data_IF_768000102770
#
_entry.id   IF_768000102770
#
_cell.length_a   1.000
_cell.length_b   1.000
_cell.length_c   1.000
_cell.angle_alpha   90.00
_cell.angle_beta   90.00
_cell.angle_gamma   90.00
#
_symmetry.space_group_name_H-M   'P 1'
#
loop_
_entity.id
_entity.type
_entity.pdbx_description
1 polymer ?
#
# COMPACT_ATOMS: atom_id res chain seq x y z
N UNK A 1 51.32 -48.69 -12.30
CA UNK A 1 51.87 -49.90 -11.89
C UNK A 1 52.16 -49.17 -10.03
N UNK A 2 51.16 -49.28 -9.33
CA UNK A 2 51.42 -49.31 -7.83
C UNK A 2 50.18 -50.55 -7.54
N UNK A 3 50.24 -51.31 -7.06
CA UNK A 3 48.92 -52.24 -6.47
C UNK A 3 49.16 -51.88 -4.43
N UNK A 4 47.82 -52.13 -4.23
CA UNK A 4 47.92 -52.87 -2.73
C UNK A 4 46.16 -52.05 -2.32
N UNK A 5 45.26 -53.05 -2.32
CA UNK A 5 44.74 -54.40 -1.29
C UNK A 5 43.94 -54.03 -0.04
N UNK A 6 42.88 -54.26 -0.42
CA UNK A 6 42.03 -55.05 1.22
C UNK A 6 41.72 -54.50 1.75
N UNK A 7 40.31 -54.78 2.55
CA UNK A 7 39.78 -54.26 3.79
C UNK A 7 38.52 -54.63 4.21
N UNK A 8 37.40 -55.53 4.04
CA UNK A 8 36.36 -55.70 4.48
C UNK A 8 36.31 -56.13 5.74
N UNK A 9 35.25 -55.66 6.63
CA UNK A 9 34.87 -56.51 7.73
C UNK A 9 33.60 -55.84 8.14
N UNK A 10 32.34 -56.55 7.99
CA UNK A 10 30.91 -56.62 8.62
C UNK A 10 30.53 -56.46 10.09
N UNK A 11 29.27 -55.88 10.08
CA UNK A 11 28.03 -55.70 11.05
C UNK A 11 28.96 -56.51 12.26
N UNK A 12 28.34 -56.38 13.56
CA UNK A 12 27.52 -56.34 14.61
C UNK A 12 26.75 -55.70 15.29
N UNK A 13 24.77 -55.96 15.72
CA UNK A 13 24.29 -55.09 16.07
C UNK A 13 24.12 -54.80 17.56
N UNK A 14 24.05 -53.98 18.37
CA UNK A 14 23.54 -54.07 19.21
C UNK A 14 22.64 -53.09 20.14
N UNK A 15 21.19 -53.72 20.55
CA UNK A 15 20.47 -52.42 20.88
C UNK A 15 20.56 -52.38 22.85
N UNK A 16 20.49 -50.91 23.34
CA UNK A 16 20.52 -51.13 24.56
C UNK A 16 19.43 -49.85 24.92
N UNK A 17 18.26 -50.32 25.57
CA UNK A 17 17.43 -49.22 26.59
C UNK A 17 17.85 -49.21 27.66
N UNK A 18 18.19 -47.80 28.16
CA UNK A 18 18.24 -47.63 29.47
C UNK A 18 17.30 -46.49 29.53
N UNK A 19 16.54 -46.23 30.12
CA UNK A 19 15.62 -45.20 31.30
C UNK A 19 16.26 -44.56 32.13
N UNK A 20 16.52 -43.15 32.20
CA UNK A 20 16.47 -42.46 33.62
C UNK A 20 16.40 -41.09 33.37
N UNK A 21 15.62 -40.63 34.38
CA UNK A 21 14.73 -38.99 35.07
C UNK A 21 15.70 -38.45 35.26
N UNK A 22 14.98 -36.73 34.67
CA UNK A 22 15.34 -35.84 35.12
C UNK A 22 17.02 -35.47 35.39
N UNK A 23 17.46 -34.48 35.18
CA UNK A 23 17.78 -33.02 36.11
C UNK A 23 18.01 -31.87 35.34
N UNK A 24 17.27 -30.35 35.74
CA UNK A 24 17.24 -29.67 34.78
C UNK A 24 18.20 -28.49 35.15
N UNK A 25 18.84 -28.33 33.81
CA UNK A 25 19.25 -26.75 33.84
C UNK A 25 18.61 -26.04 32.84
N UNK A 26 18.69 -24.52 33.38
CA UNK A 26 18.01 -23.56 33.35
C UNK A 26 18.42 -23.15 31.60
N UNK A 27 16.94 -23.05 31.15
CA UNK A 27 17.21 -22.23 29.58
C UNK A 27 15.67 -20.61 30.33
N UNK A 28 16.00 -19.93 30.38
CA UNK A 28 14.95 -18.83 30.15
C UNK A 28 14.07 -18.61 29.13
N UNK A 29 13.20 -19.19 28.52
CA UNK A 29 12.36 -19.00 27.56
C UNK A 29 11.24 -17.50 28.19
N UNK A 30 11.64 -16.44 27.78
CA UNK A 30 10.34 -15.09 27.90
C UNK A 30 9.18 -15.65 27.29
N UNK A 31 8.51 -16.50 27.94
CA UNK A 31 7.27 -16.64 27.01
C UNK A 31 6.21 -15.77 27.14
N UNK A 32 6.27 -14.22 26.37
CA UNK A 32 5.33 -13.93 25.98
C UNK A 32 3.64 -13.98 26.07
N UNK A 33 2.84 -13.67 27.44
CA UNK A 33 1.95 -14.27 27.67
C UNK A 33 1.22 -12.58 27.73
N UNK A 34 0.82 -12.20 25.89
CA UNK A 34 -0.14 -11.78 25.73
C UNK A 34 -1.04 -12.41 24.67
N UNK A 35 -2.32 -12.97 25.39
CA UNK A 35 -3.22 -13.09 24.65
C UNK A 35 -4.33 -12.37 25.13
N UNK A 36 -5.06 -12.01 24.12
CA UNK A 36 -6.12 -10.85 24.13
C UNK A 36 -7.23 -11.86 24.63
N UNK A 37 -7.42 -11.27 26.20
CA UNK A 37 -9.15 -11.88 26.96
C UNK A 37 -9.95 -11.24 26.59
N UNK A 38 -10.77 -12.30 25.30
CA UNK A 38 -12.43 -11.95 25.02
C UNK A 38 -13.34 -11.33 26.26
N UNK A 39 -13.76 -10.06 25.40
CA UNK A 39 -14.37 -9.05 25.97
C UNK A 39 -16.12 -10.09 25.67
N UNK A 40 -16.77 -10.56 26.55
CA UNK A 40 -18.34 -10.82 26.04
C UNK A 40 -18.83 -9.82 25.99
N UNK A 41 -19.37 -9.27 24.76
CA UNK A 41 -20.60 -8.45 24.10
C UNK A 41 -20.33 -7.53 23.75
N UNK A 42 -19.29 -7.18 22.94
CA UNK A 42 -19.29 -6.25 21.60
C UNK A 42 -20.43 -5.91 21.02
N UNK A 43 -21.33 -5.28 21.01
CA UNK A 43 -22.28 -5.60 19.83
C UNK A 43 -21.70 -4.94 18.61
N UNK A 44 -22.33 -5.15 17.41
CA UNK A 44 -21.63 -4.85 15.97
C UNK A 44 -21.49 -3.18 16.07
N UNK A 45 -20.54 -2.69 15.89
CA UNK A 45 -20.02 -1.26 15.88
C UNK A 45 -21.49 -0.73 14.79
N UNK A 46 -22.24 0.35 14.97
CA UNK A 46 -22.73 1.12 13.78
C UNK A 46 -21.95 1.36 13.02
N UNK A 47 -22.33 1.84 11.84
CA UNK A 47 -21.88 1.49 10.73
C UNK A 47 -21.52 3.37 10.61
N UNK A 48 -21.49 4.40 12.04
CA UNK A 48 -21.43 5.51 12.10
C UNK A 48 -20.08 5.82 12.79
N UNK A 49 -19.61 4.67 13.50
CA UNK A 49 -18.73 4.44 13.99
C UNK A 49 -17.33 4.25 13.55
N UNK A 50 -17.72 3.69 12.26
CA UNK A 50 -16.84 3.20 11.25
C UNK A 50 -16.37 4.30 10.66
N UNK A 51 -17.20 5.33 10.07
CA UNK A 51 -16.93 6.44 9.58
C UNK A 51 -15.91 7.77 10.01
N UNK A 52 -15.94 7.93 11.38
CA UNK A 52 -14.60 8.46 12.15
C UNK A 52 -13.56 8.50 11.86
N UNK A 53 -13.07 7.49 11.71
CA UNK A 53 -11.70 6.55 11.26
C UNK A 53 -11.14 6.72 10.09
N UNK A 54 -11.26 7.63 9.32
CA UNK A 54 -10.30 8.13 7.70
C UNK A 54 -9.92 9.03 7.97
N UNK A 55 -8.70 9.12 6.82
CA UNK A 55 -7.84 9.50 6.18
C UNK A 55 -7.35 9.25 4.80
N UNK A 56 -7.10 10.50 4.32
CA UNK A 56 -6.38 10.51 3.22
C UNK A 56 -4.93 10.92 3.24
N UNK A 57 -4.04 10.68 2.57
CA UNK A 57 -2.68 10.63 2.31
C UNK A 57 -1.90 10.58 1.17
N UNK A 58 -0.83 11.44 1.06
CA UNK A 58 -0.20 11.60 -0.13
C UNK A 58 1.59 11.88 0.26
N UNK A 59 1.69 11.07 -0.61
CA UNK A 59 3.70 10.86 -0.22
C UNK A 59 4.36 11.74 -1.76
N UNK A 60 4.77 12.86 -1.49
CA UNK A 60 4.87 13.54 -2.80
C UNK A 60 6.61 14.38 -2.83
N UNK A 61 7.51 14.72 -2.96
CA UNK A 61 8.81 15.16 -2.75
C UNK A 61 9.25 15.72 -4.13
N UNK A 62 8.72 15.22 -5.19
CA UNK A 62 9.06 16.02 -6.64
C UNK A 62 8.30 17.55 -6.60
N UNK A 63 8.90 18.75 -6.75
CA UNK A 63 8.24 20.03 -6.68
C UNK A 63 7.64 19.79 -8.41
N UNK A 64 6.02 19.55 -8.07
CA UNK A 64 5.02 19.56 -9.24
C UNK A 64 4.16 20.58 -8.52
N UNK A 65 4.36 21.51 -9.89
CA UNK A 65 2.89 22.15 -10.10
C UNK A 65 1.69 22.49 -9.93
N UNK A 66 1.09 20.90 -10.33
CA UNK A 66 -0.34 20.78 -9.90
C UNK A 66 -0.42 20.27 -8.74
N UNK A 67 0.13 19.86 -7.71
CA UNK A 67 0.31 19.04 -6.50
C UNK A 67 -0.98 19.61 -5.92
N UNK A 68 -0.79 21.48 -5.14
CA UNK A 68 -1.42 21.97 -4.47
C UNK A 68 -2.77 21.53 -5.33
N UNK A 69 -3.18 21.86 -6.79
CA UNK A 69 -4.71 21.74 -7.27
C UNK A 69 -5.38 20.60 -6.94
N UNK A 70 -4.48 19.45 -6.98
CA UNK A 70 -4.44 18.26 -6.55
C UNK A 70 -4.96 18.11 -5.88
N UNK A 71 -4.38 18.43 -4.48
CA UNK A 71 -4.73 18.11 -2.98
C UNK A 71 -6.15 18.83 -2.90
N UNK A 72 -6.14 20.25 -2.94
CA UNK A 72 -7.79 20.95 -3.19
C UNK A 72 -8.62 20.45 -3.88
N UNK A 73 -8.58 19.82 -5.02
CA UNK A 73 -9.56 19.16 -5.43
C UNK A 73 -10.08 17.84 -4.73
N UNK A 74 -8.99 16.66 -4.38
CA UNK A 74 -9.12 15.84 -3.32
C UNK A 74 -10.44 15.96 -2.42
N UNK A 75 -9.69 17.10 -1.51
CA UNK A 75 -10.55 17.81 -0.11
C UNK A 75 -11.55 18.25 -0.72
N UNK A 76 -12.19 18.96 -1.59
CA UNK A 76 -13.17 19.36 -1.84
C UNK A 76 -14.22 17.93 -2.31
N UNK A 77 -13.69 16.65 -2.95
CA UNK A 77 -14.80 15.53 -3.51
C UNK A 77 -15.12 15.39 -2.16
N UNK A 78 -13.86 14.65 -1.17
CA UNK A 78 -13.99 14.01 -0.14
C UNK A 78 -15.32 14.62 0.69
N UNK A 79 -14.88 16.01 1.04
CA UNK A 79 -16.07 16.69 2.27
C UNK A 79 -14.67 16.69 3.43
N UNK A 80 -14.93 17.48 4.68
CA UNK A 80 -14.68 18.21 5.88
C UNK A 80 -13.91 16.50 6.69
N UNK A 81 -14.67 15.28 6.34
CA UNK A 81 -14.53 14.34 7.32
C UNK A 81 -13.31 13.46 7.03
N UNK A 82 -12.67 14.00 5.80
CA UNK A 82 -11.33 13.42 5.51
C UNK A 82 -10.20 14.08 5.60
N UNK A 83 -9.67 14.11 6.43
CA UNK A 83 -8.70 14.88 6.96
C UNK A 83 -7.10 14.69 6.05
N UNK A 84 -6.01 15.57 4.94
CA UNK A 84 -5.73 15.29 4.27
C UNK A 84 -4.12 15.01 5.17
N UNK A 85 -2.81 13.83 4.84
CA UNK A 85 -2.12 14.39 5.46
C UNK A 85 -1.01 14.51 4.24
N UNK A 86 0.23 15.43 4.34
CA UNK A 86 0.99 15.44 3.35
C UNK A 86 1.93 15.41 3.34
N UNK A 87 2.82 14.32 2.94
CA UNK A 87 4.36 13.68 3.38
C UNK A 87 4.88 14.47 2.15
N UNK A 88 5.93 14.99 2.48
CA UNK A 88 6.96 15.84 1.53
C UNK A 88 8.57 16.28 2.46
N UNK A 89 9.24 16.42 1.73
CA UNK A 89 10.81 16.89 2.08
C UNK A 89 10.96 18.06 2.63
N UNK A 90 11.94 18.60 3.20
CA UNK A 90 11.88 20.33 3.74
C UNK A 90 11.80 20.96 2.64
N UNK A 91 12.79 20.93 1.54
CA UNK A 91 12.97 21.79 0.38
C UNK A 91 11.25 22.05 -0.26
N UNK A 92 10.40 21.38 -0.29
CA UNK A 92 8.82 21.73 -0.86
C UNK A 92 7.79 22.10 -0.13
N UNK A 93 7.84 22.38 1.64
CA UNK A 93 8.02 22.86 2.45
C UNK A 93 7.18 24.38 2.21
N UNK A 94 7.88 25.01 1.54
CA UNK A 94 7.81 26.55 1.18
C UNK A 94 6.97 26.63 0.03
N UNK A 95 6.73 25.55 -1.09
CA UNK A 95 5.34 25.37 -1.95
C UNK A 95 4.77 25.38 -1.25
N UNK A 96 3.86 25.18 -0.36
CA UNK A 96 2.75 24.96 0.32
C UNK A 96 2.36 26.10 0.89
N UNK A 97 3.41 26.80 1.63
CA UNK A 97 3.43 28.01 2.93
C UNK A 97 2.93 29.19 1.65
N UNK A 98 2.89 28.85 -0.04
CA UNK A 98 2.70 30.48 -0.61
C UNK A 98 1.32 30.54 -0.64
N UNK A 99 0.59 29.10 -0.86
CA UNK A 99 -0.44 28.41 -1.62
C UNK A 99 -1.47 29.44 -0.24
N UNK A 100 -2.65 30.35 -0.46
CA UNK A 100 -3.69 30.99 1.10
C UNK A 100 -4.83 30.13 1.12
N UNK A 101 -5.19 29.56 -0.02
CA UNK A 101 -6.03 27.86 -0.59
C UNK A 101 -5.81 26.81 0.79
N UNK A 102 -4.37 26.56 0.61
CA UNK A 102 -3.76 25.36 1.45
C UNK A 102 -3.64 25.82 2.58
N UNK A 103 -3.06 27.22 2.83
CA UNK A 103 -2.91 27.60 4.34
C UNK A 103 -4.23 27.46 5.00
N UNK A 104 -5.23 28.14 4.17
CA UNK A 104 -6.65 28.35 5.11
C UNK A 104 -7.02 26.54 5.49
N UNK A 105 -7.05 25.30 4.65
CA UNK A 105 -7.46 23.94 5.21
C UNK A 105 -6.24 23.52 6.33
N UNK A 106 -4.69 23.90 6.41
CA UNK A 106 -3.65 23.88 7.57
C UNK A 106 -4.64 24.60 8.73
N UNK A 107 -4.59 25.59 8.57
CA UNK A 107 -5.60 26.62 9.59
C UNK A 107 -6.79 25.58 10.21
N UNK A 108 -7.59 25.17 9.43
CA UNK A 108 -8.83 24.60 9.85
C UNK A 108 -8.26 23.13 10.45
N UNK A 109 -7.07 22.74 10.19
CA UNK A 109 -6.96 21.40 10.45
C UNK A 109 -7.11 20.07 9.65
N UNK A 110 -7.45 20.80 8.26
CA UNK A 110 -8.09 19.78 7.31
C UNK A 110 -6.61 19.35 6.98
N UNK A 111 -5.63 19.71 6.39
CA UNK A 111 -4.32 19.35 5.98
C UNK A 111 -3.13 19.39 7.06
N UNK A 112 -2.56 18.24 6.69
CA UNK A 112 -1.36 17.93 7.92
C UNK A 112 -0.62 17.76 7.23
N UNK A 113 0.54 18.51 6.59
CA UNK A 113 1.90 18.58 6.00
C UNK A 113 2.96 18.08 7.30
N UNK A 114 3.66 16.70 6.87
CA UNK A 114 4.82 16.36 7.50
C UNK A 114 6.14 16.23 6.83
N UNK A 115 7.06 16.41 7.39
CA UNK A 115 8.50 15.86 6.50
C UNK A 115 9.03 14.55 6.74
N UNK A 116 9.42 14.07 5.51
CA UNK A 116 9.77 12.70 5.19
C UNK A 116 10.92 12.69 6.17
N UNK A 117 11.15 11.39 7.05
CA UNK A 117 12.55 10.99 7.73
C UNK A 117 13.26 11.41 6.86
N UNK A 118 14.76 11.88 7.84
CA UNK A 118 15.82 11.97 7.12
C UNK A 118 16.68 10.91 6.08
N UNK A 119 16.88 11.25 4.93
CA UNK A 119 17.35 10.06 4.21
C UNK A 119 16.64 9.57 3.36
N UNK A 120 15.55 9.58 3.43
CA UNK A 120 14.54 9.06 2.57
C UNK A 120 14.66 9.95 1.33
N UNK A 121 15.14 9.25 0.29
CA UNK A 121 15.11 9.57 -1.57
C UNK A 121 14.17 9.39 -2.05
N UNK A 122 12.42 9.16 -2.55
CA UNK A 122 11.81 8.93 -2.71
C UNK A 122 11.57 8.85 -4.29
N UNK A 123 12.82 8.52 -5.32
CA UNK A 123 12.97 8.86 -6.36
C UNK A 123 12.89 8.20 -7.71
N UNK A 124 12.27 6.57 -7.10
CA UNK A 124 12.16 5.40 -7.92
C UNK A 124 10.64 4.75 -7.60
N UNK A 125 10.11 4.31 -8.47
CA UNK A 125 8.83 3.20 -7.80
C UNK A 125 9.58 2.03 -6.64
N UNK A 126 10.61 1.81 -7.00
CA UNK A 126 11.03 1.16 -5.67
C UNK A 126 11.44 1.70 -4.66
N UNK A 127 11.64 2.97 -4.62
CA UNK A 127 12.16 3.89 -3.07
C UNK A 127 10.85 3.75 -2.47
N UNK A 128 9.91 4.36 -3.67
CA UNK A 128 8.46 4.37 -2.84
C UNK A 128 7.98 3.56 -2.31
N UNK A 129 7.46 2.23 -3.06
CA UNK A 129 7.35 1.02 -3.18
C UNK A 129 7.73 0.43 -1.18
N UNK A 130 9.24 0.60 -1.05
CA UNK A 130 10.28 0.76 0.23
C UNK A 130 9.82 1.47 1.19
N UNK A 131 8.99 2.77 1.17
CA UNK A 131 8.82 3.68 1.78
C UNK A 131 7.31 3.09 2.67
N UNK A 132 6.36 3.14 1.82
CA UNK A 132 5.11 2.49 2.28
C UNK A 132 5.13 0.97 2.50
N UNK A 133 6.11 0.45 2.66
CA UNK A 133 6.61 -0.92 3.84
C UNK A 133 6.95 -0.50 4.81
N UNK A 134 7.35 0.52 5.54
CA UNK A 134 8.04 1.08 6.68
C UNK A 134 6.54 1.11 7.24
N UNK A 135 6.64 0.61 9.18
CA UNK A 135 6.10 1.09 9.94
C UNK A 135 5.47 2.43 10.17
N UNK A 136 7.12 2.69 10.62
CA UNK A 136 6.68 4.58 10.35
C UNK A 136 5.48 5.10 9.57
N UNK A 137 5.70 4.92 8.41
CA UNK A 137 4.06 5.84 7.85
C UNK A 137 2.95 5.45 8.08
N UNK A 138 2.74 4.27 8.70
CA UNK A 138 1.26 4.03 8.95
C UNK A 138 0.97 4.31 10.61
N UNK A 139 2.00 3.84 11.59
CA UNK A 139 2.25 4.84 12.61
C UNK A 139 2.33 6.62 12.57
N UNK A 140 2.15 7.11 11.69
CA UNK A 140 1.90 8.75 11.65
C UNK A 140 0.34 9.01 11.09
N UNK A 141 -0.30 7.87 10.95
CA UNK A 141 -1.79 7.90 10.45
C UNK A 141 -2.18 7.38 11.46
N UNK A 142 -2.16 7.27 12.96
CA UNK A 142 -2.70 7.04 14.20
C UNK A 142 -3.43 8.24 14.67
N UNK A 143 -5.33 8.25 14.60
CA UNK A 143 -5.93 6.88 15.29
C UNK A 143 -6.71 6.77 13.85
N UNK A 144 -6.46 6.75 12.73
CA UNK A 144 -7.41 6.47 11.19
C UNK A 144 -7.45 4.86 11.10
N UNK A 145 -8.37 4.20 10.96
CA UNK A 145 -8.56 2.89 10.24
C UNK A 145 -8.45 2.53 9.08
N UNK A 146 -9.37 3.81 8.24
CA UNK A 146 -8.97 3.56 6.68
C UNK A 146 -8.60 4.95 6.07
N UNK A 147 -7.24 4.25 5.26
CA UNK A 147 -6.61 4.99 4.31
C UNK A 147 -6.66 5.27 3.05
N UNK A 148 -7.00 6.43 2.74
CA UNK A 148 -7.50 6.63 1.58
C UNK A 148 -5.84 7.44 0.94
N UNK A 149 -4.95 6.29 -0.19
CA UNK A 149 -4.15 7.08 -0.38
C UNK A 149 -3.87 7.10 -1.68
N UNK A 150 -3.58 8.36 -2.32
CA UNK A 150 -3.65 8.99 -3.32
C UNK A 150 -1.63 9.83 -4.20
N UNK A 151 -1.60 9.30 -5.35
CA UNK A 151 -0.48 9.71 -6.23
C UNK A 151 -1.27 10.97 -6.82
N UNK A 152 0.06 11.86 -7.07
CA UNK A 152 -0.02 13.05 -8.37
C UNK A 152 -0.60 12.82 -9.59
N UNK A 153 -0.38 11.40 -10.12
CA UNK A 153 -0.98 11.39 -11.36
C UNK A 153 -2.63 10.52 -11.25
N UNK A 154 -2.89 10.57 -10.39
CA UNK A 154 -4.50 10.14 -9.85
C UNK A 154 -5.50 11.14 -9.96
N UNK A 155 -6.98 10.93 -9.73
CA UNK A 155 -7.84 11.34 -9.34
C UNK A 155 -9.41 10.68 -9.02
N UNK A 156 -10.23 11.43 -8.29
CA UNK A 156 -11.31 10.76 -8.12
C UNK A 156 -12.33 12.02 -8.98
N UNK A 157 -13.34 11.55 -9.32
CA UNK A 157 -14.26 12.30 -10.41
C UNK A 157 -15.62 13.05 -9.72
N UNK A 158 -15.87 14.39 -9.65
CA UNK A 158 -16.76 14.68 -9.16
C UNK A 158 -17.95 14.36 -9.79
N UNK A 159 -17.96 13.65 -10.85
CA UNK A 159 -19.32 13.42 -11.41
C UNK A 159 -19.58 12.05 -11.35
N UNK A 160 -18.84 11.04 -10.84
CA UNK A 160 -19.08 9.77 -9.75
C UNK A 160 -20.17 9.81 -8.98
N UNK A 161 -21.31 8.84 -9.24
CA UNK A 161 -22.32 8.42 -7.55
C UNK A 161 -21.71 8.36 -6.59
N UNK A 162 -20.56 7.35 -7.07
CA UNK A 162 -19.90 6.72 -5.81
C UNK A 162 -19.34 7.18 -5.02
N UNK A 163 -18.58 6.70 -3.45
CA UNK A 163 -18.25 7.73 -2.89
C UNK A 163 -17.35 7.11 -2.00
N UNK A 164 -15.86 7.57 -1.74
CA UNK A 164 -14.75 6.74 -1.00
C UNK A 164 -15.37 5.46 -0.20
N UNK A 165 -16.45 5.94 0.85
CA UNK A 165 -17.33 5.55 1.77
C UNK A 165 -18.06 4.34 1.11
N UNK A 166 -18.23 3.86 -0.24
CA UNK A 166 -18.97 2.81 -0.26
C UNK A 166 -18.03 2.21 -0.33
N UNK A 167 -16.70 1.80 -0.37
CA UNK A 167 -15.45 0.69 -0.51
C UNK A 167 -14.73 0.80 0.81
N UNK A 168 -15.34 1.18 2.47
CA UNK A 168 -14.34 0.96 3.55
C UNK A 168 -15.01 0.23 3.92
N UNK A 169 -15.99 -1.51 3.56
CA UNK A 169 -15.96 -2.18 3.88
C UNK A 169 -14.17 -2.99 3.38
N UNK A 170 -14.02 -2.95 2.92
CA UNK A 170 -12.69 -3.58 2.40
C UNK A 170 -11.18 -2.78 3.10
N UNK A 171 -10.27 -3.60 3.12
CA UNK A 171 -9.39 -3.87 3.84
C UNK A 171 -8.24 -3.44 2.90
N UNK A 172 -8.19 -3.69 1.79
CA UNK A 172 -7.68 -3.44 0.63
C UNK A 172 -8.35 -2.98 -0.51
N UNK A 173 -8.97 -2.29 -1.11
CA UNK A 173 -9.39 -2.16 -2.45
C UNK A 173 -8.61 -0.29 -3.36
N UNK A 174 -7.86 -1.05 -4.56
CA UNK A 174 -7.28 0.06 -5.54
C UNK A 174 -7.08 -0.84 -7.09
N UNK A 175 -7.14 -0.08 -8.07
CA UNK A 175 -7.33 -0.55 -9.11
C UNK A 175 -6.79 -1.91 -9.55
N UNK A 176 -7.95 -2.78 -9.84
CA UNK A 176 -7.57 -4.41 -10.08
C UNK A 176 -6.17 -4.65 -11.52
N UNK A 177 -5.18 -5.38 -10.83
CA UNK A 177 -4.20 -5.56 -12.48
C UNK A 177 -5.34 -6.82 -13.50
N UNK A 178 -4.85 -6.68 -14.29
CA UNK A 178 -5.21 -7.76 -15.27
C UNK A 178 -4.08 -8.87 -15.21
N UNK A 179 -4.34 -9.98 -14.91
CA UNK A 179 -3.49 -11.04 -14.35
C UNK A 179 -3.07 -11.72 -15.51
N UNK A 180 -4.08 -11.90 -16.62
CA UNK A 180 -4.30 -12.70 -17.69
C UNK A 180 -3.50 -11.60 -18.85
N UNK A 181 -2.97 -10.69 -18.55
CA UNK A 181 -1.86 -9.99 -19.33
C UNK A 181 -0.64 -10.10 -18.92
N UNK A 182 -0.63 -11.02 -17.31
CA UNK A 182 0.76 -11.14 -16.99
C UNK A 182 1.44 -9.79 -16.04
N UNK A 183 0.70 -9.19 -15.79
CA UNK A 183 0.93 -7.45 -15.15
C UNK A 183 1.10 -7.69 -13.83
N UNK A 184 0.94 -9.03 -13.38
CA UNK A 184 1.19 -9.37 -11.68
C UNK A 184 -0.41 -9.64 -11.03
N UNK A 185 -0.62 -9.53 -9.75
CA UNK A 185 -1.64 -9.32 -8.79
C UNK A 185 -2.11 -8.58 -7.97
N UNK A 186 -3.34 -8.61 -7.80
CA UNK A 186 -4.26 -7.85 -6.76
C UNK A 186 -4.66 -6.54 -7.68
N UNK A 187 -3.93 -5.55 -6.70
CA UNK A 187 -4.22 -3.67 -6.88
C UNK A 187 -3.26 -3.17 -6.82
N UNK A 188 -3.23 -2.25 -8.07
CA UNK A 188 -2.31 -0.96 -8.04
C UNK A 188 -2.69 0.30 -7.01
N UNK A 189 -1.49 0.44 -6.01
CA UNK A 189 -1.77 1.63 -5.13
C UNK A 189 -2.11 3.06 -5.05
N UNK A 190 -2.24 2.85 -6.71
CA UNK A 190 -1.83 4.60 -6.86
C UNK A 190 -2.84 5.36 -6.56
N UNK A 191 -4.22 4.95 -6.82
CA UNK A 191 -5.58 4.92 -5.95
C UNK A 191 -5.66 4.18 -5.17
N UNK A 192 -5.73 3.81 -3.76
CA UNK A 192 -6.07 2.67 -3.01
C UNK A 192 -6.83 3.32 -1.19
N UNK A 193 -7.61 2.39 -0.78
CA UNK A 193 -8.16 2.40 0.25
C UNK A 193 -7.36 1.53 1.01
N UNK A 194 -6.33 1.26 2.21
CA UNK A 194 -5.96 0.26 2.71
C UNK A 194 -6.18 0.86 4.27
N UNK A 195 -6.36 -0.49 5.02
CA UNK A 195 -6.52 -0.68 6.43
C UNK A 195 -5.24 -0.38 6.91
N UNK A 196 -5.15 0.41 8.01
CA UNK A 196 -4.14 0.60 8.46
C UNK A 196 -3.31 -0.02 9.50
N UNK A 197 -4.22 -0.62 10.17
CA UNK A 197 -3.86 -1.60 11.62
C UNK A 197 -3.61 -2.97 10.60
N UNK A 198 -3.99 -3.56 9.30
CA UNK A 198 -3.82 -4.68 8.72
C UNK A 198 -2.11 -4.44 7.55
N UNK A 199 -2.01 -2.68 7.47
CA UNK A 199 -0.78 -2.93 6.92
C UNK A 199 0.54 -2.70 7.77
N UNK A 200 -0.23 -2.03 9.05
CA UNK A 200 1.25 -2.61 9.93
C UNK A 200 1.20 -3.81 10.79
N UNK A 201 0.51 -4.89 10.72
CA UNK A 201 0.23 -6.23 11.16
C UNK A 201 1.28 -7.01 9.93
N UNK A 202 1.24 -6.76 8.76
CA UNK A 202 2.16 -6.88 7.79
C UNK A 202 3.44 -6.66 7.66
N UNK A 203 3.48 -5.45 7.76
CA UNK A 203 4.94 -4.73 7.84
C UNK A 203 5.86 -5.17 9.07
N UNK A 204 5.46 -5.26 10.27
CA UNK A 204 6.05 -5.49 11.49
C UNK A 204 6.07 -7.26 11.03
N UNK A 205 5.42 -8.17 10.60
CA UNK A 205 5.64 -9.51 10.42
C UNK A 205 6.59 -10.11 9.32
N UNK A 206 6.88 -8.92 8.11
CA UNK A 206 7.03 -9.56 7.05
C UNK A 206 8.18 -8.19 6.20
N UNK A 207 8.88 -8.45 5.55
CA UNK A 207 9.69 -7.33 4.90
C UNK A 207 9.90 -7.65 3.54
N UNK A 208 9.15 -6.62 2.75
CA UNK A 208 9.28 -6.43 1.25
C UNK A 208 10.70 -6.71 0.77
N UNK A 209 11.98 -6.31 1.33
CA UNK A 209 12.85 -5.89 0.55
C UNK A 209 13.49 -7.66 0.72
N UNK A 210 13.22 -8.35 1.22
CA UNK A 210 13.52 -9.67 1.28
C UNK A 210 12.54 -9.92 0.05
N UNK A 211 11.70 -10.11 0.29
CA UNK A 211 10.66 -10.70 -0.87
C UNK A 211 10.26 -10.57 -2.20
N UNK A 212 10.88 -9.41 -2.53
CA UNK A 212 10.85 -8.69 -3.51
C UNK A 212 11.40 -9.13 -4.87
N UNK A 213 12.54 -10.03 -4.22
CA UNK A 213 13.37 -10.98 -5.74
C UNK A 213 13.44 -12.41 -4.81
N UNK A 214 12.06 -12.63 -4.82
CA UNK A 214 11.54 -14.53 -4.79
C UNK A 214 12.17 -15.18 -6.16
N UNK A 215 12.19 -16.36 -5.68
CA UNK A 215 12.30 -17.72 -6.92
C UNK A 215 11.77 -17.24 -8.43
N UNK A 216 11.20 -15.96 -8.90
CA UNK A 216 10.21 -16.56 -9.44
C UNK A 216 9.12 -17.03 -9.77
N UNK A 217 8.84 -18.11 -9.01
CA UNK A 217 7.74 -19.34 -8.78
C UNK A 217 6.45 -18.63 -8.23
N UNK A 218 6.70 -17.67 -7.71
CA UNK A 218 4.94 -16.99 -7.59
C UNK A 218 4.46 -15.51 -7.77
N UNK A 219 4.93 -15.72 -9.12
CA UNK A 219 5.06 -14.13 -9.51
C UNK A 219 5.52 -12.87 -8.51
N UNK A 220 6.25 -11.85 -9.21
CA UNK A 220 7.10 -10.92 -8.93
C UNK A 220 6.20 -9.96 -7.84
N UNK A 221 6.83 -9.79 -6.28
CA UNK A 221 6.18 -8.75 -5.92
C UNK A 221 6.60 -7.70 -5.81
N UNK A 222 7.78 -7.03 -7.14
CA UNK A 222 7.98 -6.01 -7.40
C UNK A 222 7.56 -4.57 -6.82
N UNK A 223 6.30 -4.95 -6.21
CA UNK A 223 5.51 -3.26 -6.10
C UNK A 223 5.20 -4.02 -5.03
N UNK A 224 4.90 -3.04 -3.52
CA UNK A 224 4.16 -2.86 -2.56
C UNK A 224 2.98 -3.10 -2.08
N UNK A 225 1.91 -2.51 -3.52
CA UNK A 225 0.91 -2.66 -3.58
C UNK A 225 0.50 -4.17 -3.51
N UNK A 226 0.80 -5.16 -4.71
CA UNK A 226 0.58 -5.93 -4.59
C UNK A 226 1.36 -7.14 -4.03
N UNK A 227 2.43 -7.23 -3.09
CA UNK A 227 2.35 -7.19 -2.24
C UNK A 227 1.59 -7.38 -0.68
N UNK A 228 1.18 -5.99 -0.77
CA UNK A 228 0.26 -5.90 0.22
C UNK A 228 -1.18 -6.99 0.09
N UNK A 229 -1.45 -6.94 -1.46
CA UNK A 229 -2.61 -7.50 -1.68
C UNK A 229 -2.23 -9.39 -1.64
N UNK A 230 -1.32 -9.32 -1.46
CA UNK A 230 -0.72 -10.75 -1.60
C UNK A 230 -0.97 -11.28 0.02
N UNK A 231 -0.42 -10.59 0.76
CA UNK A 231 0.13 -10.56 2.06
C UNK A 231 -1.70 -11.12 2.76
N UNK A 232 -2.26 -9.88 2.83
CA UNK A 232 -3.94 -9.77 3.29
C UNK A 232 -4.47 -10.90 2.77
N UNK A 233 -4.27 -11.85 1.87
CA UNK A 233 -4.61 -12.78 1.37
C UNK A 233 -4.47 -14.13 1.94
N UNK A 234 -3.13 -13.75 2.39
CA UNK A 234 -2.33 -15.32 3.11
C UNK A 234 -2.37 -14.83 4.64
N UNK A 235 -3.05 -14.22 5.12
CA UNK A 235 -3.43 -13.50 6.69
C UNK A 235 -4.65 -14.84 7.20
N UNK A 236 -3.92 -15.17 8.69
CA UNK A 236 -4.56 -16.19 9.11
C UNK A 236 -6.02 -15.59 9.05
N UNK A 237 -7.13 -17.30 8.75
CA UNK A 237 -8.46 -16.79 9.09
C UNK A 237 -8.77 -16.41 10.44
N UNK A 238 -9.36 -15.43 10.39
CA UNK A 238 -10.14 -15.45 12.08
C UNK A 238 -11.24 -16.70 12.35
N UNK A 239 -11.14 -16.52 13.71
CA UNK A 239 -12.18 -17.56 14.45
C UNK A 239 -12.94 -18.04 13.89
N UNK A 240 -14.61 -17.63 13.78
CA UNK A 240 -15.29 -18.13 12.79
C UNK A 240 -15.14 -18.02 11.51
N UNK A 241 -13.79 -18.58 10.60
CA UNK A 241 -13.72 -19.23 9.49
C UNK A 241 -13.57 -17.99 8.54
N UNK A 242 -13.45 -16.80 8.59
CA UNK A 242 -14.07 -15.67 7.64
C UNK A 242 -11.99 -15.47 7.41
N UNK A 243 -12.10 -14.64 6.12
CA UNK A 243 -10.60 -14.29 5.80
C UNK A 243 -10.17 -13.48 6.83
N UNK A 244 -8.62 -13.47 6.70
CA UNK A 244 -7.81 -12.45 8.10
C UNK A 244 -8.39 -11.49 7.44
N UNK A 245 -7.88 -10.38 5.80
CA UNK A 245 -8.85 -9.65 4.93
C UNK A 245 -10.06 -9.82 4.70
N UNK A 246 -10.95 -8.52 4.14
CA UNK A 246 -12.00 -8.45 3.30
C UNK A 246 -11.14 -7.49 1.87
N UNK A 247 -11.51 -8.40 0.79
CA UNK A 247 -10.68 -7.74 -0.47
C UNK A 247 -11.69 -7.67 -1.58
N UNK A 248 -11.69 -6.56 -2.15
CA UNK A 248 -13.01 -6.61 -3.15
C UNK A 248 -12.79 -7.99 -4.58
N UNK A 249 -13.62 -8.45 -4.95
CA UNK A 249 -13.36 -8.46 -6.22
C UNK A 249 -13.19 -7.95 -7.46
N UNK A 250 -12.89 -8.20 -8.39
CA UNK A 250 -12.14 -7.14 -9.37
C UNK A 250 -12.89 -6.59 -10.11
N UNK A 251 -14.37 -7.01 -9.84
CA UNK A 251 -15.39 -6.36 -10.68
C UNK A 251 -16.04 -4.95 -9.69
N UNK A 252 -15.86 -4.87 -9.01
CA UNK A 252 -16.11 -4.16 -7.27
C UNK A 252 -14.77 -3.03 -7.56
N UNK A 253 -13.66 -3.96 -7.44
CA UNK A 253 -12.37 -2.68 -7.60
C UNK A 253 -12.73 -1.90 -8.56
N UNK A 254 -13.10 -2.42 -9.93
CA UNK A 254 -12.52 -1.61 -11.12
C UNK A 254 -13.64 -0.36 -10.86
N UNK A 255 -15.11 -0.56 -10.05
CA UNK A 255 -15.60 0.74 -9.74
C UNK A 255 -15.15 1.29 -9.00
N UNK A 256 -14.14 1.25 -8.00
CA UNK A 256 -12.94 1.93 -7.01
C UNK A 256 -11.81 2.92 -8.21
N UNK A 257 -11.27 1.59 -8.88
CA UNK A 257 -10.69 2.85 -9.53
C UNK A 257 -9.86 2.20 -10.91
N UNK A 258 -10.04 2.83 -11.92
CA UNK A 258 -9.35 2.19 -13.43
C UNK A 258 -7.80 2.66 -13.68
N UNK A 259 -7.05 1.74 -13.99
CA UNK A 259 -5.93 1.46 -14.66
C UNK A 259 -5.74 0.76 -15.42
N UNK A 260 -5.51 -0.76 -15.05
CA UNK A 260 -5.14 -1.88 -16.79
C UNK A 260 -6.51 -2.36 -16.95
N UNK A 261 -7.46 -2.41 -16.19
CA UNK A 261 -8.93 -2.77 -16.30
C UNK A 261 -9.58 -1.93 -16.43
N UNK A 262 -10.96 -2.20 -17.75
CA UNK A 262 -11.30 -0.74 -17.86
C UNK A 262 -12.65 -0.69 -17.19
N UNK A 263 -13.22 0.53 -16.96
CA UNK A 263 -15.09 0.17 -16.06
C UNK A 263 -15.15 1.68 -16.44
N UNK A 264 -16.23 2.11 -17.36
CA UNK A 264 -16.96 3.29 -18.00
C UNK A 264 -17.00 4.94 -16.80
N UNK A 265 -17.59 4.36 -15.55
CA UNK A 265 -17.61 5.42 -15.08
C UNK A 265 -17.15 4.92 -13.25
N UNK A 266 -15.80 4.91 -13.59
CA UNK A 266 -14.98 4.81 -11.73
C UNK A 266 -15.55 5.70 -10.89
N UNK A 267 -15.07 5.86 -9.92
CA UNK A 267 -14.78 6.83 -8.73
C UNK A 267 -13.61 7.67 -9.34
N UNK A 268 -12.46 6.49 -9.32
CA UNK A 268 -11.28 7.48 -9.82
C UNK A 268 -10.45 7.00 -10.81
N UNK A 269 -9.43 7.49 -11.12
CA UNK A 269 -7.95 6.63 -12.37
C UNK A 269 -6.53 7.12 -11.87
N UNK A 270 -5.96 6.04 -12.23
CA UNK A 270 -4.65 5.85 -12.46
C UNK A 270 -3.92 5.63 -13.71
N UNK A 271 -2.95 6.73 -13.55
CA UNK A 271 -2.36 6.60 -15.11
C UNK A 271 -2.91 6.48 -16.51
N UNK A 272 -4.37 6.78 -16.86
CA UNK A 272 -5.16 6.30 -17.54
C UNK A 272 -4.90 6.60 -18.96
N UNK A 273 -4.15 7.80 -19.28
CA UNK A 273 -2.61 8.32 -20.34
C UNK A 273 -1.88 6.99 -20.79
N UNK A 274 -1.28 6.16 -19.87
CA UNK A 274 -0.37 5.19 -19.71
C UNK A 274 -1.33 3.99 -20.58
N UNK A 275 -2.69 3.34 -19.92
CA UNK A 275 -2.79 2.15 -19.50
C UNK A 275 -4.35 2.00 -20.48
N UNK A 276 -4.98 3.54 -20.70
CA UNK A 276 -6.11 3.28 -20.94
C UNK A 276 -5.99 4.66 -22.21
N UNK A 277 -5.32 5.13 -23.07
CA UNK A 277 -5.26 5.84 -23.61
C UNK A 277 -6.10 6.01 -25.46
N UNK A 278 -6.74 4.67 -25.57
CA UNK A 278 -7.86 4.64 -25.97
C UNK A 278 -8.87 5.05 -26.17
N UNK A 279 -9.33 5.31 -24.74
CA UNK A 279 -10.54 5.98 -23.37
C UNK A 279 -10.53 7.28 -23.17
N UNK A 280 -8.97 7.88 -24.00
CA UNK A 280 -9.23 9.29 -23.50
C UNK A 280 -10.08 10.54 -23.80
N UNK A 281 -10.86 10.03 -24.53
CA UNK A 281 -12.39 11.04 -24.59
C UNK A 281 -13.51 10.51 -23.92
N UNK A 282 -13.50 9.41 -23.69
CA UNK A 282 -14.42 9.21 -22.58
C UNK A 282 -14.06 9.63 -21.01
N UNK A 283 -12.71 9.31 -20.82
CA UNK A 283 -12.35 9.57 -19.66
C UNK A 283 -12.36 11.21 -19.49
N UNK A 284 -12.26 12.07 -20.45
CA UNK A 284 -12.18 13.72 -20.23
C UNK A 284 -13.66 13.94 -20.44
N UNK A 285 -14.75 13.15 -20.62
CA UNK A 285 -15.80 13.48 -20.88
C UNK A 285 -16.56 13.08 -19.54
N UNK A 286 -15.99 12.03 -18.96
CA UNK A 286 -17.11 12.04 -17.49
C UNK A 286 -15.96 12.24 -16.25
N UNK A 287 -14.64 12.41 -16.56
CA UNK A 287 -13.77 13.22 -15.45
C UNK A 287 -12.87 13.85 -15.86
N UNK A 288 -13.42 15.36 -16.59
CA UNK A 288 -12.75 16.37 -16.83
C UNK A 288 -11.10 16.74 -15.49
N UNK A 289 -11.53 16.40 -14.59
CA UNK A 289 -10.69 17.33 -13.67
C UNK A 289 -9.12 16.07 -13.93
N UNK A 290 -9.12 15.11 -14.79
CA UNK A 290 -8.01 14.05 -14.64
C UNK A 290 -7.20 15.17 -15.53
N UNK A 291 -7.67 16.44 -16.15
CA UNK A 291 -6.30 17.49 -16.86
C UNK A 291 -5.98 17.53 -16.24
N UNK A 292 -5.96 17.91 -14.64
CA UNK A 292 -5.20 18.48 -13.63
C UNK A 292 -3.85 17.36 -13.31
N UNK A 293 -3.79 15.96 -13.31
CA UNK A 293 -3.33 15.20 -13.00
C UNK A 293 -1.41 15.13 -13.66
N UNK A 294 -0.79 15.22 -13.23
CA UNK A 294 0.35 14.88 -13.74
C UNK A 294 0.58 14.17 -14.62
N UNK A 295 1.45 14.28 -15.97
CA UNK A 295 1.68 13.02 -16.87
C UNK A 295 2.54 12.75 -16.67
N UNK A 296 3.69 13.17 -16.08
CA UNK A 296 5.40 12.80 -15.19
C UNK A 296 5.66 11.44 -14.61
N UNK A 297 5.83 10.61 -15.43
CA UNK A 297 6.15 9.70 -14.89
C UNK A 297 7.73 9.72 -14.03
N UNK A 298 8.15 8.55 -13.04
CA UNK A 298 9.21 8.95 -12.23
C UNK A 298 10.27 8.59 -13.48
N UNK A 299 9.84 7.96 -14.62
CA UNK A 299 11.29 7.97 -15.83
C UNK A 299 11.66 9.34 -16.16
N UNK A 300 11.15 10.19 -16.18
CA UNK A 300 10.73 11.73 -16.56
C UNK A 300 11.94 12.68 -15.72
N UNK A 301 12.36 12.40 -14.65
CA UNK A 301 13.00 13.13 -13.33
C UNK A 301 14.04 11.98 -13.32
N UNK A 302 14.99 10.96 -14.16
CA UNK A 302 15.59 10.16 -14.24
C UNK A 302 16.95 11.70 -14.65
N UNK A 303 17.82 11.82 -13.86
CA UNK A 303 18.86 12.73 -14.23
C UNK A 303 19.71 12.51 -15.08
N UNK A 304 19.62 11.25 -15.94
CA UNK A 304 20.64 10.48 -16.50
C UNK A 304 19.52 10.65 -18.57
N UNK A 305 18.66 11.20 -17.95
CA UNK A 305 17.57 12.06 -19.38
C UNK A 305 18.22 13.40 -19.82
N UNK A 306 18.38 14.34 -19.07
CA UNK A 306 18.44 15.21 -19.28
C UNK A 306 20.19 15.08 -20.20
N UNK A 307 20.49 14.25 -20.26
CA UNK A 307 21.86 14.20 -21.45
C UNK A 307 21.54 14.21 -22.67
N UNK A 308 21.51 15.41 -22.75
CA UNK A 308 22.21 15.94 -24.74
C UNK A 308 20.54 15.91 -25.23
N UNK A 309 19.92 17.22 -25.63
CA UNK A 309 18.95 17.88 -26.82
C UNK A 309 19.84 19.51 -26.40
N UNK A 310 21.03 19.86 -26.66
CA UNK A 310 21.21 20.97 -27.49
C UNK A 310 22.62 21.15 -27.88
N UNK A 311 22.14 20.90 -29.34
CA UNK A 311 23.21 21.48 -30.71
C UNK A 311 24.20 20.88 -31.03
#
# INVERSE_FOLDING_TARGET
MKIYVIGVIALTTLIVLISSQRLATGGHSFRNHWAPVPVPGSKPLSNSRISNRKAAAIVENRPLDNLIPIILHFSSVLGPEWPIHVFTNEDNIGNFSESTPFQRQVADGRFHVQTLPRGEALNTHASVSGFFTKPWFWEQLAPYEHILIFQADTIICSNSPQKVEDFLEYDFVGAPIDDARGMGMGYNGGLSIRNRTKCLEITNSYDWQVERHGDGSQGNVDYEDQWFSKKMRELPKQLDGRPGANLPPADIAMKFSVETMWYDKPLGYHQPNVWQNDHMAEIHKWCPEYRMCTTETFADHNPENFGDSSS
#
